data_IF_194156070066
#
_entry.id   IF_194156070066
#
_cell.length_a   1.000
_cell.length_b   1.000
_cell.length_c   1.000
_cell.angle_alpha   90.00
_cell.angle_beta   90.00
_cell.angle_gamma   90.00
#
_symmetry.space_group_name_H-M   'P 1'
#
loop_
_entity.id
_entity.type
_entity.pdbx_description
1 polymer ?
#
# COMPACT_ATOMS: atom_id res chain seq x y z
N UNK A 1 -13.21 -8.62 -32.81
CA UNK A 1 -12.41 -7.39 -32.72
C UNK A 1 -11.49 -7.61 -31.11
N UNK A 2 -12.20 -8.16 -30.23
CA UNK A 2 -11.05 -8.67 -28.78
C UNK A 2 -10.07 -9.81 -29.25
N UNK A 3 -10.70 -10.37 -30.31
CA UNK A 3 -9.48 -11.58 -30.52
C UNK A 3 -8.68 -11.58 -31.24
N UNK A 4 -8.43 -10.18 -32.49
CA UNK A 4 -7.50 -10.15 -33.32
C UNK A 4 -6.33 -9.12 -32.49
N UNK A 5 -7.05 -8.60 -31.41
CA UNK A 5 -5.74 -7.62 -30.43
C UNK A 5 -5.19 -8.45 -29.10
N UNK A 6 -6.05 -9.45 -29.15
CA UNK A 6 -5.38 -10.76 -27.78
C UNK A 6 -4.33 -11.61 -28.92
N UNK A 7 -4.23 -12.08 -30.47
CA UNK A 7 -3.58 -12.44 -31.24
C UNK A 7 -2.21 -11.41 -31.45
N UNK A 8 -2.30 -9.84 -31.68
CA UNK A 8 -1.55 -8.89 -31.53
C UNK A 8 -0.73 -8.83 -30.47
N UNK A 9 -0.98 -8.99 -29.48
CA UNK A 9 -0.56 -8.97 -27.93
C UNK A 9 0.26 -10.05 -27.75
N UNK A 10 0.64 -11.10 -28.39
CA UNK A 10 1.18 -12.39 -28.10
C UNK A 10 2.37 -12.43 -27.58
N UNK A 11 2.30 -12.49 -26.30
CA UNK A 11 3.31 -11.60 -25.39
C UNK A 11 4.45 -12.68 -25.42
N UNK A 12 5.46 -12.66 -26.37
CA UNK A 12 6.61 -14.03 -26.55
C UNK A 12 7.36 -14.01 -25.27
N UNK A 13 8.00 -15.01 -24.84
CA UNK A 13 8.81 -15.06 -23.88
C UNK A 13 8.41 -14.76 -22.51
N UNK A 14 8.96 -13.85 -22.01
CA UNK A 14 9.06 -13.92 -20.39
C UNK A 14 7.68 -12.78 -20.55
N UNK A 15 7.50 -11.79 -21.19
CA UNK A 15 5.73 -11.26 -20.87
C UNK A 15 4.73 -11.56 -20.87
N UNK A 16 4.86 -13.35 -21.08
CA UNK A 16 3.66 -14.30 -21.43
C UNK A 16 3.39 -14.49 -19.89
N UNK A 17 4.08 -14.20 -18.61
CA UNK A 17 4.14 -14.31 -17.32
C UNK A 17 2.88 -13.55 -17.17
N UNK A 18 2.58 -12.20 -17.45
CA UNK A 18 1.71 -11.02 -17.39
C UNK A 18 0.29 -11.75 -17.53
N UNK A 19 0.09 -13.12 -18.26
CA UNK A 19 -1.22 -13.55 -18.56
C UNK A 19 -1.90 -14.41 -17.05
N UNK A 20 -0.89 -14.69 -16.51
CA UNK A 20 -1.46 -14.98 -15.17
C UNK A 20 -1.50 -13.86 -14.21
N UNK A 21 -3.03 -14.95 -13.71
CA UNK A 21 -3.51 -13.75 -12.37
C UNK A 21 -2.96 -13.93 -11.11
N UNK A 22 -1.88 -14.72 -10.59
CA UNK A 22 -0.92 -15.06 -9.56
C UNK A 22 0.10 -13.88 -10.01
N UNK A 23 0.44 -14.27 -10.78
CA UNK A 23 1.55 -12.98 -11.55
C UNK A 23 1.44 -11.87 -11.60
N UNK A 24 0.15 -11.49 -11.97
CA UNK A 24 -0.49 -9.98 -11.90
C UNK A 24 -1.05 -9.71 -10.10
N UNK A 25 -1.77 -10.49 -9.38
CA UNK A 25 -1.53 -10.22 -7.82
C UNK A 25 -0.48 -9.74 -6.86
N UNK A 26 0.89 -10.73 -7.86
CA UNK A 26 1.59 -10.22 -6.60
C UNK A 26 2.43 -9.84 -7.65
N UNK A 27 3.04 -9.07 -8.41
CA UNK A 27 3.06 -7.61 -8.95
C UNK A 27 2.41 -6.32 -8.36
N UNK A 28 0.90 -6.51 -8.60
CA UNK A 28 0.19 -5.77 -7.35
C UNK A 28 0.94 -4.77 -6.57
N UNK A 29 0.86 -6.54 -5.38
CA UNK A 29 1.20 -6.29 -4.04
C UNK A 29 2.64 -6.23 -3.55
N UNK A 30 3.62 -6.13 -4.96
CA UNK A 30 4.95 -5.75 -4.65
C UNK A 30 4.90 -4.07 -4.78
N UNK A 31 4.25 -3.65 -6.15
CA UNK A 31 3.86 -2.84 -6.34
C UNK A 31 3.23 -1.61 -5.29
N UNK A 32 2.09 -2.00 -4.74
CA UNK A 32 2.05 -0.98 -3.46
C UNK A 32 2.91 -1.42 -2.56
N UNK A 33 3.66 -2.20 -2.42
CA UNK A 33 4.48 -1.76 -1.10
C UNK A 33 5.69 -1.02 -1.10
N UNK A 34 6.55 -1.23 -2.91
CA UNK A 34 7.54 -0.15 -3.14
C UNK A 34 6.84 1.53 -3.27
N UNK A 35 5.20 1.07 -3.63
CA UNK A 35 4.92 2.80 -3.43
C UNK A 35 4.35 3.33 -1.84
N UNK A 36 4.03 2.33 -0.95
CA UNK A 36 4.13 2.78 0.30
C UNK A 36 5.07 3.04 1.00
N UNK A 37 6.33 2.35 0.88
CA UNK A 37 7.53 2.38 1.17
C UNK A 37 8.03 4.07 1.26
N UNK A 38 7.94 4.21 -0.30
CA UNK A 38 8.28 5.48 -1.28
C UNK A 38 7.73 6.74 -0.49
N UNK A 39 6.51 6.55 -0.13
CA UNK A 39 5.15 7.44 0.25
C UNK A 39 5.33 7.81 1.39
N UNK A 40 4.92 6.74 1.88
CA UNK A 40 5.04 6.19 3.28
C UNK A 40 5.93 8.03 4.55
N UNK A 41 6.71 8.18 4.61
CA UNK A 41 7.45 8.91 5.24
C UNK A 41 6.57 10.50 5.04
N UNK A 42 6.71 10.25 3.93
CA UNK A 42 6.01 11.62 3.56
C UNK A 42 3.97 11.58 3.68
N UNK A 43 3.67 11.02 3.75
CA UNK A 43 2.50 11.08 3.71
C UNK A 43 2.53 10.95 5.20
N UNK A 44 3.40 10.50 6.24
CA UNK A 44 2.98 10.01 7.85
C UNK A 44 3.32 11.37 8.47
N UNK A 45 4.62 12.39 7.76
CA UNK A 45 4.95 13.25 8.13
C UNK A 45 4.00 14.86 7.72
N UNK A 46 3.31 14.84 6.60
CA UNK A 46 1.83 15.50 6.22
C UNK A 46 0.60 15.21 7.15
N UNK A 47 0.68 14.09 7.46
CA UNK A 47 -0.40 13.90 8.38
C UNK A 47 -0.45 14.38 10.19
N UNK A 48 0.82 14.11 10.67
CA UNK A 48 1.51 15.03 11.65
C UNK A 48 1.29 16.47 11.70
N UNK A 49 1.50 17.00 11.19
CA UNK A 49 1.03 18.56 10.60
C UNK A 49 -0.22 18.31 10.78
N UNK A 50 -0.99 18.06 10.12
CA UNK A 50 -2.46 18.03 10.18
C UNK A 50 -3.08 17.50 11.27
N UNK A 51 -2.60 16.54 11.75
CA UNK A 51 -3.15 16.14 13.21
C UNK A 51 -2.91 16.51 14.32
N UNK A 52 -1.37 17.57 14.21
CA UNK A 52 -1.03 17.88 15.46
C UNK A 52 -0.46 16.86 16.63
N UNK A 53 -0.50 16.94 17.65
CA UNK A 53 0.13 15.89 18.55
C UNK A 53 -0.31 14.77 19.09
N UNK A 54 -1.03 14.17 17.52
CA UNK A 54 -1.89 12.82 17.86
C UNK A 54 -2.94 12.60 18.53
N UNK A 55 -3.64 11.59 18.97
CA UNK A 55 -5.21 11.40 19.39
C UNK A 55 -4.68 12.13 21.14
N UNK A 56 -5.66 13.00 21.75
CA UNK A 56 -5.89 13.53 23.08
C UNK A 56 -5.46 11.90 23.69
N UNK A 57 -4.80 12.16 24.66
CA UNK A 57 -4.91 10.69 25.78
C UNK A 57 -5.91 10.90 26.65
N UNK A 58 -6.93 10.02 26.27
CA UNK A 58 -8.09 9.90 27.28
C UNK A 58 -7.83 9.84 28.36
N UNK A 59 -7.77 10.64 29.29
CA UNK A 59 -8.01 10.49 30.96
C UNK A 59 -9.37 9.87 31.44
N UNK A 60 -10.34 9.19 30.66
CA UNK A 60 -11.09 7.96 31.53
C UNK A 60 -11.08 6.93 31.24
N UNK A 61 -9.85 6.57 31.04
CA UNK A 61 -8.87 5.40 30.78
C UNK A 61 -8.49 4.97 32.14
N UNK A 62 -7.98 3.37 32.11
CA UNK A 62 -7.80 3.27 33.45
C UNK A 62 -5.89 3.30 33.71
N UNK A 63 -5.87 3.41 34.68
CA UNK A 63 -4.81 4.18 35.20
C UNK A 63 -3.67 3.25 34.69
N UNK A 64 -3.59 1.76 34.25
CA UNK A 64 -2.47 1.32 34.08
C UNK A 64 -2.47 1.71 32.18
N UNK A 65 -3.26 1.93 31.71
CA UNK A 65 -3.29 2.40 30.28
C UNK A 65 -2.59 4.20 30.61
N UNK A 66 -2.84 4.89 31.61
CA UNK A 66 -1.96 6.07 31.33
C UNK A 66 -0.10 5.76 31.79
N UNK A 67 0.31 4.75 32.32
CA UNK A 67 1.14 4.74 32.46
C UNK A 67 1.83 4.31 31.21
N UNK A 68 1.28 3.77 30.25
CA UNK A 68 2.09 3.22 28.89
C UNK A 68 2.35 4.38 27.80
N UNK A 69 2.11 5.83 28.51
CA UNK A 69 1.90 6.76 27.40
C UNK A 69 3.69 7.08 27.12
N UNK A 70 3.88 7.00 26.08
CA UNK A 70 5.36 7.19 25.59
C UNK A 70 5.64 6.74 24.05
#
# INVERSE_FOLDING_TARGET
>A
MLYLIAEWLDFGGLFNLVRYQTFRSGATLMTALVIGLIIGPRFISMLRVRQGKGQPIRTDGPQTHLAKVG
#
